data_IF_877206043843
#
_entry.id   IF_877206043843
#
_cell.length_a   1.000
_cell.length_b   1.000
_cell.length_c   1.000
_cell.angle_alpha   90.00
_cell.angle_beta   90.00
_cell.angle_gamma   90.00
#
_symmetry.space_group_name_H-M   'P 1'
#
loop_
_entity.id
_entity.type
_entity.pdbx_description
1 polymer ?
#
# COMPACT_ATOMS: atom_id res chain seq x y z
N UNK A 1 -0.34 -7.22 -9.86
CA UNK A 1 -1.13 -5.79 -8.56
C UNK A 1 -2.37 -6.59 -8.48
N UNK A 2 -2.02 -7.24 -7.48
CA UNK A 2 -3.64 -7.51 -6.68
C UNK A 2 -3.72 -6.82 -5.67
N UNK A 3 -4.90 -6.08 -5.79
CA UNK A 3 -5.78 -5.22 -4.25
C UNK A 3 -6.13 -6.17 -3.55
N UNK A 4 -6.08 -6.44 -1.89
CA UNK A 4 -6.68 -7.52 -1.31
C UNK A 4 -7.76 -6.46 -0.85
N UNK A 5 -9.55 -6.11 -1.17
CA UNK A 5 -10.02 -5.98 -0.32
C UNK A 5 -10.02 -6.05 1.52
N UNK A 6 -10.09 -4.90 1.90
CA UNK A 6 -10.05 -4.87 3.58
C UNK A 6 -11.12 -4.51 4.23
N UNK A 7 -12.39 -5.43 3.64
CA UNK A 7 -13.54 -4.81 3.83
C UNK A 7 -14.26 -4.83 5.72
N UNK A 8 -13.69 -5.22 6.73
CA UNK A 8 -13.74 -5.27 7.99
C UNK A 8 -13.60 -3.85 8.40
N UNK A 9 -14.45 -3.42 9.25
CA UNK A 9 -14.57 -1.75 9.95
C UNK A 9 -13.17 -1.59 10.35
N UNK A 10 -12.57 -2.55 11.13
CA UNK A 10 -11.11 -1.84 11.98
C UNK A 10 -10.18 -2.02 10.65
N UNK A 11 -10.56 -2.37 9.81
CA UNK A 11 -9.33 -2.54 8.43
C UNK A 11 -9.52 -1.29 7.29
N UNK A 12 -10.55 -0.59 7.43
CA UNK A 12 -10.91 0.43 6.24
C UNK A 12 -9.74 1.31 6.15
N UNK A 13 -9.22 1.60 5.55
CA UNK A 13 -8.34 2.45 5.06
C UNK A 13 -6.87 1.97 5.07
N UNK A 14 -6.85 0.67 4.99
CA UNK A 14 -5.64 0.07 5.41
C UNK A 14 -6.02 -1.45 3.44
N UNK A 15 -4.90 -1.15 2.64
CA UNK A 15 -5.01 -2.29 1.74
C UNK A 15 -3.66 -2.79 1.54
N UNK A 16 -3.80 -4.39 1.19
CA UNK A 16 -2.47 -5.40 1.19
C UNK A 16 -2.69 -5.30 -0.59
N UNK A 17 -1.31 -5.63 -1.08
CA UNK A 17 -0.58 -5.22 -2.56
C UNK A 17 0.29 -6.23 -2.52
N UNK A 18 -0.28 -7.06 -3.60
CA UNK A 18 0.19 -8.65 -4.09
C UNK A 18 1.29 -8.28 -5.33
N UNK A 19 2.77 -8.25 -4.97
CA UNK A 19 3.16 -7.64 -6.20
C UNK A 19 3.97 -9.54 -6.61
N UNK A 20 4.50 -9.78 -8.55
CA UNK A 20 4.90 -10.82 -8.61
C UNK A 20 6.34 -10.63 -8.45
N UNK A 21 6.93 -9.88 -8.61
CA UNK A 21 8.41 -9.66 -8.40
C UNK A 21 8.85 -8.45 -6.44
N UNK A 22 9.47 -9.06 -6.03
CA UNK A 22 10.41 -8.46 -5.23
C UNK A 22 10.85 -7.30 -4.96
N UNK A 23 10.95 -7.14 -6.23
CA UNK A 23 12.32 -5.84 -6.24
C UNK A 23 10.94 -4.77 -6.81
N UNK A 24 9.77 -5.01 -7.42
CA UNK A 24 8.82 -4.24 -7.41
C UNK A 24 7.97 -3.91 -6.33
N UNK A 25 7.68 -5.07 -5.33
CA UNK A 25 7.36 -4.46 -3.68
C UNK A 25 8.66 -3.58 -2.99
N UNK A 26 9.55 -3.81 -3.13
CA UNK A 26 10.76 -2.82 -2.27
C UNK A 26 10.34 -1.36 -3.14
N UNK A 27 10.03 -1.31 -4.44
CA UNK A 27 9.98 -0.09 -4.67
C UNK A 27 8.49 0.72 -4.54
N UNK A 28 7.34 -0.11 -4.82
CA UNK A 28 6.40 -0.06 -4.08
C UNK A 28 6.67 0.88 -2.81
N UNK A 29 7.27 0.07 -1.92
CA UNK A 29 7.09 0.92 -0.44
C UNK A 29 8.35 1.97 -0.27
N UNK A 30 9.22 1.84 -0.83
CA UNK A 30 9.81 3.44 -1.09
C UNK A 30 9.39 4.77 -1.71
N UNK A 31 8.71 4.22 -2.87
CA UNK A 31 8.24 5.38 -3.41
C UNK A 31 6.81 6.10 -3.02
N UNK A 32 5.88 4.39 -2.06
CA UNK A 32 4.58 5.65 -1.55
C UNK A 32 4.84 5.73 -0.31
N UNK A 33 5.53 5.73 0.32
CA UNK A 33 6.12 6.33 1.64
C UNK A 33 6.39 7.75 1.27
N UNK A 34 6.70 8.31 -0.07
CA UNK A 34 6.75 9.59 -0.60
C UNK A 34 5.81 10.14 -0.96
N UNK A 35 4.93 9.78 -0.41
CA UNK A 35 3.41 9.90 -1.13
C UNK A 35 2.41 10.81 -0.17
N UNK A 36 1.76 11.88 -0.80
CA UNK A 36 0.23 12.23 -0.26
C UNK A 36 -0.51 12.20 -1.05
N UNK A 37 -2.10 11.94 -0.37
CA UNK A 37 -3.09 11.45 -0.74
C UNK A 37 -4.29 12.35 0.28
N UNK A 38 -5.15 13.08 -0.41
CA UNK A 38 -6.16 13.78 0.19
C UNK A 38 -5.21 14.86 1.58
N UNK A 39 -4.24 15.57 1.19
CA UNK A 39 -3.65 15.91 2.39
C UNK A 39 -3.05 15.21 3.54
N UNK A 40 -3.39 13.92 3.48
CA UNK A 40 -2.95 12.80 3.87
C UNK A 40 -1.33 11.98 3.80
N UNK A 41 -0.40 11.76 4.75
CA UNK A 41 0.63 11.25 4.11
C UNK A 41 0.12 9.50 3.88
N UNK A 42 0.79 8.86 2.65
CA UNK A 42 0.90 7.73 2.52
C UNK A 42 1.81 7.21 3.22
N UNK A 43 1.69 5.68 4.09
CA UNK A 43 2.43 4.72 4.68
C UNK A 43 2.26 3.56 3.94
N UNK A 44 3.25 2.75 3.57
CA UNK A 44 3.41 1.72 3.22
C UNK A 44 4.53 0.64 3.95
N UNK A 45 4.48 -0.52 4.16
CA UNK A 45 5.58 -1.82 5.17
C UNK A 45 5.39 -2.86 3.95
N UNK A 46 6.78 -3.77 3.89
CA UNK A 46 6.86 -5.17 3.26
C UNK A 46 6.66 -6.42 4.38
#
# INVERSE_FOLDING_TARGET
MNICDNLSEHLAGNCYVKFRFEEDAEKAVVDLNNRWFDGRAVYAEL
#
